data_IF_430602158842
#
_entry.id   IF_430602158842
#
_cell.length_a   1.000
_cell.length_b   1.000
_cell.length_c   1.000
_cell.angle_alpha   90.00
_cell.angle_beta   90.00
_cell.angle_gamma   90.00
#
_symmetry.space_group_name_H-M   'P 1'
#
loop_
_entity.id
_entity.type
_entity.pdbx_description
1 polymer ?
#
# COMPACT_ATOMS: atom_id res chain seq x y z
N UNK A 1 11.95 -2.53 -10.39
CA UNK A 1 11.65 -1.68 -9.44
C UNK A 1 10.93 -2.21 -8.05
N UNK A 2 11.50 -1.89 -7.08
CA UNK A 2 10.97 -2.51 -6.01
C UNK A 2 9.42 -1.46 -5.58
N UNK A 3 8.41 -2.70 -5.10
CA UNK A 3 7.28 -1.65 -4.40
C UNK A 3 7.06 -1.94 -3.23
N UNK A 4 6.17 -1.26 -2.53
CA UNK A 4 5.49 -1.19 -1.43
C UNK A 4 4.04 -1.03 -1.74
N UNK A 5 2.98 -1.72 -0.87
CA UNK A 5 1.42 -1.68 -1.30
C UNK A 5 1.13 -0.89 0.13
N UNK A 6 0.50 0.51 -0.44
CA UNK A 6 0.14 1.15 1.05
C UNK A 6 -1.75 0.85 1.25
N UNK A 7 -2.24 0.28 2.07
CA UNK A 7 -3.83 0.12 1.91
C UNK A 7 -4.05 1.42 2.90
N UNK A 8 -5.09 2.33 1.96
CA UNK A 8 -5.22 3.12 3.03
C UNK A 8 -7.16 2.98 2.96
N UNK A 9 -7.68 2.83 4.63
CA UNK A 9 -8.83 2.63 4.59
C UNK A 9 -9.88 3.52 5.37
N UNK A 10 -9.45 4.45 6.36
CA UNK A 10 -9.68 5.48 6.65
C UNK A 10 -9.11 6.72 7.26
N UNK A 11 -8.04 7.04 6.86
CA UNK A 11 -7.14 8.44 6.35
C UNK A 11 -5.73 8.00 5.74
N UNK A 12 -5.55 9.09 5.15
CA UNK A 12 -4.55 9.17 4.22
C UNK A 12 -3.02 9.16 4.75
N UNK A 13 -3.37 9.11 6.28
CA UNK A 13 -2.36 10.18 7.17
C UNK A 13 -0.86 9.40 7.27
N UNK A 14 -0.82 7.68 7.93
CA UNK A 14 -0.16 7.07 7.76
C UNK A 14 0.41 6.56 6.50
N UNK A 15 -0.04 6.61 5.99
CA UNK A 15 0.56 6.44 4.58
C UNK A 15 1.24 7.79 3.60
N UNK A 16 0.75 8.95 3.89
CA UNK A 16 1.10 10.24 3.65
C UNK A 16 2.61 10.27 4.21
N UNK A 17 2.84 9.99 5.34
CA UNK A 17 3.96 10.53 6.14
C UNK A 17 4.81 9.69 6.05
N UNK A 18 4.90 8.09 5.65
CA UNK A 18 5.72 7.48 5.25
C UNK A 18 6.37 7.75 3.27
N UNK A 19 5.26 7.92 2.77
CA UNK A 19 5.39 8.39 1.11
C UNK A 19 6.27 9.89 0.92
N UNK A 20 6.07 10.40 1.81
CA UNK A 20 6.68 11.48 1.49
C UNK A 20 7.97 12.04 2.77
N UNK A 21 8.09 11.53 4.05
CA UNK A 21 9.35 11.30 4.56
C UNK A 21 10.01 10.38 4.69
N UNK A 22 9.66 9.03 4.81
CA UNK A 22 10.40 7.67 4.68
C UNK A 22 10.70 6.49 3.68
N UNK A 23 10.47 7.00 2.22
CA UNK A 23 10.66 6.17 1.26
C UNK A 23 12.15 5.94 0.84
N UNK A 24 12.51 4.63 0.63
CA UNK A 24 13.71 4.23 0.14
C UNK A 24 13.93 4.63 -1.58
N UNK A 25 15.61 5.32 -1.71
CA UNK A 25 15.50 5.79 -3.21
C UNK A 25 15.16 4.74 -4.15
N UNK A 26 14.22 5.26 -5.40
CA UNK A 26 13.67 4.42 -6.17
C UNK A 26 12.80 3.36 -6.00
N UNK A 27 11.71 3.69 -5.03
CA UNK A 27 11.09 2.51 -4.79
C UNK A 27 9.43 2.98 -5.05
N UNK A 28 8.57 1.99 -5.94
CA UNK A 28 7.25 2.62 -6.20
C UNK A 28 6.30 2.24 -4.64
N UNK A 29 5.86 3.76 -4.52
CA UNK A 29 4.40 3.22 -3.87
C UNK A 29 3.36 3.33 -4.11
N UNK A 30 2.36 2.44 -4.14
CA UNK A 30 1.02 2.16 -4.68
C UNK A 30 -0.13 2.03 -3.91
N UNK A 31 -1.08 3.13 -3.76
CA UNK A 31 -1.88 3.52 -2.82
C UNK A 31 -2.83 2.62 -2.98
N UNK A 32 -3.67 1.60 -2.58
CA UNK A 32 -4.47 1.25 -2.56
C UNK A 32 -5.73 1.75 -1.74
N UNK A 33 -6.77 2.79 -2.25
CA UNK A 33 -7.46 3.50 -1.31
C UNK A 33 -8.65 3.08 -1.38
N UNK A 34 -9.51 2.63 -0.34
CA UNK A 34 -11.05 1.83 -0.06
C UNK A 34 -12.00 2.99 0.03
N UNK A 35 -12.31 2.87 -1.49
CA UNK A 35 -13.77 3.68 -1.89
C UNK A 35 -13.42 4.48 -2.45
N UNK A 36 -13.19 5.74 -2.08
CA UNK A 36 -12.61 7.02 -3.02
C UNK A 36 -11.77 8.20 -2.04
N UNK A 37 -10.93 8.98 -2.79
CA UNK A 37 -9.99 9.45 -2.26
C UNK A 37 -10.80 10.93 -2.30
N UNK A 38 -10.77 12.20 -1.10
CA UNK A 38 -10.77 13.37 -1.23
C UNK A 38 -10.01 14.37 -2.70
N UNK A 39 -10.33 15.33 -3.43
CA UNK A 39 -10.35 15.66 -4.52
C UNK A 39 -8.78 16.38 -4.10
N UNK A 40 -8.91 16.87 -3.04
CA UNK A 40 -7.95 17.57 -1.91
C UNK A 40 -6.98 17.22 -1.97
N UNK A 41 -6.91 15.97 -1.41
CA UNK A 41 -5.63 15.19 -0.93
C UNK A 41 -5.29 14.59 -2.38
N UNK A 42 -6.04 14.06 -3.26
CA UNK A 42 -5.66 13.75 -4.29
C UNK A 42 -4.62 14.58 -5.10
N UNK A 43 -5.06 16.11 -4.84
CA UNK A 43 -4.11 17.12 -5.79
C UNK A 43 -2.43 17.33 -5.31
N UNK A 44 -2.83 16.80 -3.44
CA UNK A 44 -1.39 16.98 -3.00
C UNK A 44 -0.21 15.84 -3.35
N UNK A 45 -0.81 14.57 -3.89
CA UNK A 45 0.17 13.87 -4.02
C UNK A 45 0.39 13.41 -5.84
N UNK A 46 -0.47 14.04 -6.77
CA UNK A 46 0.28 13.93 -7.91
C UNK A 46 1.31 14.49 -8.15
N UNK A 47 2.21 15.32 -7.63
CA UNK A 47 3.41 16.17 -7.49
C UNK A 47 4.34 14.96 -7.46
N UNK A 48 4.46 13.74 -6.78
CA UNK A 48 4.94 12.95 -6.66
C UNK A 48 5.64 12.07 -7.35
N UNK A 49 6.75 11.66 -8.08
CA UNK A 49 7.50 10.85 -8.79
C UNK A 49 7.24 9.59 -8.24
N UNK A 50 6.66 8.36 -8.97
CA UNK A 50 6.72 7.01 -8.34
C UNK A 50 6.10 6.60 -7.15
N UNK A 51 4.60 7.94 -7.04
CA UNK A 51 3.80 7.18 -6.22
C UNK A 51 2.74 7.09 -7.50
N UNK A 52 1.73 5.74 -7.00
CA UNK A 52 0.70 5.49 -7.73
C UNK A 52 -0.71 5.53 -6.55
N UNK A 53 -1.96 6.42 -7.30
CA UNK A 53 -3.02 6.17 -6.38
C UNK A 53 -4.26 5.25 -7.06
N UNK A 54 -4.49 4.23 -6.66
CA UNK A 54 -5.66 2.99 -7.29
C UNK A 54 -7.04 3.08 -6.46
N UNK A 55 -7.79 3.58 -6.58
CA UNK A 55 -9.16 3.64 -5.55
C UNK A 55 -9.88 2.88 -6.36
N UNK A 56 -10.17 1.47 -4.79
CA UNK A 56 -10.74 0.54 -5.14
C UNK A 56 -12.28 0.60 -4.26
N UNK A 57 -13.11 -0.02 -5.17
CA UNK A 57 -14.42 -0.13 -4.15
C UNK A 57 -14.55 -0.89 -2.94
N UNK A 58 -15.45 -0.22 -1.76
CA UNK A 58 -15.14 -1.11 -0.79
C UNK A 58 -15.32 -2.64 -0.67
N UNK A 59 -15.99 -2.93 -1.19
CA UNK A 59 -16.64 -4.57 -1.68
C UNK A 59 -15.43 -5.42 -2.00
N UNK A 60 -14.65 -4.70 -2.63
CA UNK A 60 -13.62 -5.57 -3.48
C UNK A 60 -12.21 -5.11 -3.17
N UNK A 61 -11.95 -4.33 -2.40
CA UNK A 61 -10.90 -4.23 -1.65
C UNK A 61 -9.73 -4.77 -1.17
N UNK A 62 -10.25 -5.71 -0.55
CA UNK A 62 -9.57 -6.72 0.44
C UNK A 62 -9.10 -8.26 -0.82
N UNK A 63 -10.10 -8.24 -2.01
CA UNK A 63 -9.46 -9.20 -2.73
C UNK A 63 -8.31 -8.81 -3.41
N UNK A 64 -8.62 -7.31 -4.03
CA UNK A 64 -8.11 -6.81 -5.35
C UNK A 64 -6.37 -6.28 -4.69
N UNK A 65 -6.14 -6.04 -3.50
CA UNK A 65 -5.14 -5.79 -2.41
C UNK A 65 -4.28 -7.33 -2.62
N UNK A 66 -5.14 -8.14 -2.00
CA UNK A 66 -4.62 -9.70 -2.21
C UNK A 66 -4.03 -10.03 -3.30
N UNK A 67 -4.72 -9.87 -4.36
CA UNK A 67 -4.22 -10.29 -5.79
C UNK A 67 -2.82 -9.31 -6.05
N UNK A 68 -2.67 -7.89 -5.70
CA UNK A 68 -1.79 -7.37 -5.88
C UNK A 68 -0.48 -7.76 -5.30
N UNK A 69 -1.05 -8.04 -3.96
CA UNK A 69 0.03 -8.83 -2.91
C UNK A 69 1.17 -10.16 -3.74
N UNK A 70 -0.13 -10.81 -4.33
CA UNK A 70 0.54 -12.38 -4.51
C UNK A 70 1.25 -11.82 -5.84
N UNK A 71 0.96 -10.89 -7.00
CA UNK A 71 1.45 -10.69 -7.91
C UNK A 71 3.29 -9.97 -8.01
N UNK A 72 3.18 -8.70 -6.88
CA UNK A 72 4.34 -8.19 -6.67
C UNK A 72 5.29 -9.00 -5.84
N UNK A 73 5.01 -10.34 -4.78
CA UNK A 73 5.60 -11.00 -3.95
C UNK A 73 5.99 -11.92 -4.71
N UNK A 74 5.17 -12.51 -5.65
CA UNK A 74 5.58 -13.80 -6.44
C UNK A 74 6.64 -13.23 -7.48
N UNK A 75 6.43 -12.01 -8.62
CA UNK A 75 7.55 -11.13 -8.68
C UNK A 75 9.18 -11.02 -7.81
N UNK A 76 9.20 -11.09 -6.74
CA UNK A 76 10.00 -10.20 -5.72
C UNK A 76 10.35 -9.20 -6.01
N UNK A 77 8.92 -8.11 -5.94
CA UNK A 77 9.46 -6.64 -6.08
C UNK A 77 9.14 -6.45 -4.93
N UNK A 78 7.89 -7.18 -4.06
CA UNK A 78 7.43 -6.57 -2.69
C UNK A 78 8.31 -6.45 -1.81
N UNK A 79 8.21 -5.21 -1.03
CA UNK A 79 9.47 -4.97 0.09
C UNK A 79 8.38 -5.05 1.17
N UNK A 80 7.76 -4.24 1.08
CA UNK A 80 6.22 -3.61 2.25
C UNK A 80 4.79 -3.52 1.84
N UNK A 81 4.16 -3.97 3.16
CA UNK A 81 3.04 -3.27 3.12
C UNK A 81 2.76 -2.29 4.21
N UNK A 82 2.31 -1.60 4.13
CA UNK A 82 1.62 -0.75 4.77
C UNK A 82 0.17 -0.17 5.29
N UNK A 83 -0.29 -0.41 6.31
CA UNK A 83 -1.42 -0.30 6.68
C UNK A 83 -2.32 1.09 7.32
N UNK A 84 -2.95 1.33 7.70
CA UNK A 84 -3.55 2.13 8.39
C UNK A 84 -3.98 1.93 9.75
N UNK A 85 -4.03 0.31 9.96
CA UNK A 85 -4.59 0.03 11.50
C UNK A 85 -4.47 -1.74 11.47
N UNK A 86 -3.97 -1.75 13.02
CA UNK A 86 -4.20 -3.15 13.57
C UNK A 86 -4.26 -4.22 13.02
N UNK A 87 -6.38 -4.14 12.66
CA UNK A 87 -6.71 -5.01 12.07
C UNK A 87 -6.34 -5.25 10.71
N UNK A 88 -6.08 -4.26 9.97
CA UNK A 88 -5.31 -4.59 8.24
C UNK A 88 -3.95 -5.27 8.78
N UNK A 89 -3.11 -4.82 9.86
CA UNK A 89 -2.12 -5.27 10.13
C UNK A 89 -1.60 -6.72 10.09
N UNK A 90 -3.01 -7.26 11.04
CA UNK A 90 -3.05 -8.88 11.80
C UNK A 90 -3.31 -9.00 10.07
N UNK A 91 -4.27 -8.53 9.02
CA UNK A 91 -5.16 -9.37 7.87
C UNK A 91 -3.63 -9.42 7.08
N UNK A 92 -2.62 -8.70 6.86
CA UNK A 92 -1.58 -8.82 5.92
C UNK A 92 -0.31 -9.46 6.36
N UNK A 93 -0.13 -9.65 8.02
CA UNK A 93 0.48 -10.51 8.57
C UNK A 93 0.13 -12.22 8.36
N UNK A 94 -0.83 -12.28 8.26
CA UNK A 94 -1.36 -13.37 7.81
C UNK A 94 -0.77 -13.95 6.37
N UNK A 95 -0.92 -12.94 5.20
CA UNK A 95 -0.78 -13.18 4.00
C UNK A 95 1.28 -13.27 3.74
N UNK A 96 1.63 -12.35 4.94
CA UNK A 96 3.19 -12.36 4.69
C UNK A 96 3.86 -13.89 5.32
N UNK A 97 3.20 -14.39 5.60
CA UNK A 97 3.38 -16.01 6.07
C UNK A 97 3.51 -16.72 4.72
N UNK A 98 3.24 -16.57 3.76
CA UNK A 98 2.56 -17.60 2.84
C UNK A 98 3.42 -16.99 2.00
N UNK A 99 4.62 -16.27 1.88
CA UNK A 99 5.27 -15.92 0.68
C UNK A 99 7.24 -15.58 1.24
N UNK A 100 7.66 -16.35 0.89
CA UNK A 100 9.14 -16.86 2.04
C UNK A 100 9.49 -14.74 1.74
N UNK A 101 9.45 -13.90 1.67
CA UNK A 101 10.25 -12.53 1.44
C UNK A 101 9.80 -11.88 2.68
N UNK A 102 11.23 -11.07 3.04
CA UNK A 102 10.44 -10.37 3.95
C UNK A 102 9.47 -9.06 3.97
N UNK A 103 8.63 -9.29 4.12
CA UNK A 103 7.98 -8.46 3.34
C UNK A 103 7.87 -7.48 5.42
N UNK A 104 8.20 -6.35 5.35
CA UNK A 104 7.89 -5.28 6.06
C UNK A 104 6.55 -5.03 6.17
N UNK A 105 5.64 -4.51 7.43
CA UNK A 105 4.56 -4.33 7.92
C UNK A 105 4.59 -3.23 8.77
N UNK A 106 4.08 -2.07 8.26
CA UNK A 106 3.80 -0.72 9.33
C UNK A 106 2.64 -0.66 9.05
N UNK A 107 2.30 0.03 10.60
CA UNK A 107 0.90 0.47 10.80
C UNK A 107 1.42 2.33 10.97
#
# INVERSE_FOLDING_TARGET
MPVILSFVERGWQAAREWSLHQRPPQTTVIHLIKGSLDAEVRALIRPVHQVELIAIPRKVFWPAAFLLFLWYAGAGRLQAIMVDNDRSLKRCGLWAKWVPIPVRLVA
#
